data_IF_034577006539
#
_entry.id   IF_034577006539
#
_cell.length_a   1.000
_cell.length_b   1.000
_cell.length_c   1.000
_cell.angle_alpha   90.00
_cell.angle_beta   90.00
_cell.angle_gamma   90.00
#
_symmetry.space_group_name_H-M   'P 1'
#
loop_
_entity.id
_entity.type
_entity.pdbx_description
1 polymer ?
#
# COMPACT_ATOMS: atom_id res chain seq x y z
N UNK A 1 18.34 22.13 -17.47
CA UNK A 1 17.35 21.06 -17.61
C UNK A 1 17.96 20.16 -16.28
N UNK A 2 19.47 20.67 -16.18
CA UNK A 2 19.88 19.24 -15.11
C UNK A 2 19.55 20.01 -13.49
N UNK A 3 19.70 21.20 -13.91
CA UNK A 3 19.42 22.54 -12.43
C UNK A 3 18.41 22.08 -11.71
N UNK A 4 16.90 22.19 -12.59
CA UNK A 4 15.41 21.89 -12.54
C UNK A 4 15.26 20.83 -11.86
N UNK A 5 16.08 19.77 -11.92
CA UNK A 5 16.28 18.17 -11.48
C UNK A 5 16.67 17.73 -10.27
N UNK A 6 18.07 18.28 -9.79
CA UNK A 6 18.52 18.25 -8.80
C UNK A 6 17.35 19.05 -7.45
N UNK A 7 16.90 20.16 -7.69
CA UNK A 7 15.46 20.64 -7.06
C UNK A 7 14.38 19.79 -6.44
N UNK A 8 13.93 18.72 -7.86
CA UNK A 8 12.75 17.87 -7.40
C UNK A 8 13.31 16.68 -6.64
N UNK A 9 14.60 16.32 -7.07
CA UNK A 9 14.98 15.01 -5.88
C UNK A 9 15.31 15.13 -4.43
N UNK A 10 15.60 16.64 -4.44
CA UNK A 10 15.28 17.09 -2.77
C UNK A 10 14.11 17.19 -2.44
N UNK A 11 13.44 17.37 -2.87
CA UNK A 11 11.38 17.93 -2.64
C UNK A 11 11.04 15.85 -2.17
N UNK A 12 11.53 15.27 -3.45
CA UNK A 12 11.10 13.63 -3.77
C UNK A 12 11.81 12.96 -2.34
N UNK A 13 12.95 13.46 -2.19
CA UNK A 13 13.62 12.58 -0.97
C UNK A 13 12.95 13.08 0.61
N UNK A 14 12.68 14.44 0.62
CA UNK A 14 12.12 15.30 1.79
C UNK A 14 10.83 14.33 1.66
N UNK A 15 9.63 14.34 0.73
CA UNK A 15 8.52 13.73 0.87
C UNK A 15 8.48 12.45 1.11
N UNK A 16 9.65 11.30 0.54
CA UNK A 16 9.69 10.17 0.84
C UNK A 16 9.99 10.13 2.16
N UNK A 17 10.92 10.78 2.92
CA UNK A 17 11.36 10.80 4.19
C UNK A 17 9.99 11.01 4.96
N UNK A 18 9.24 12.47 4.33
CA UNK A 18 8.15 12.87 5.51
C UNK A 18 6.92 11.46 5.34
N UNK A 19 6.55 10.69 4.96
CA UNK A 19 5.64 9.78 4.51
C UNK A 19 6.37 8.75 5.07
N UNK A 20 7.27 8.43 4.81
CA UNK A 20 8.03 6.82 5.12
C UNK A 20 8.04 7.27 6.35
N UNK A 21 8.61 7.55 7.41
CA UNK A 21 8.66 8.00 8.70
C UNK A 21 7.21 7.24 9.76
N UNK A 22 6.05 8.35 9.08
CA UNK A 22 4.85 8.05 10.14
C UNK A 22 4.21 6.68 9.58
N UNK A 23 4.83 5.73 8.11
CA UNK A 23 4.17 4.69 7.40
C UNK A 23 5.19 3.75 8.30
N UNK A 24 6.25 3.93 8.62
CA UNK A 24 7.09 2.94 9.35
C UNK A 24 6.63 2.38 10.88
N UNK A 25 6.22 3.69 11.77
CA UNK A 25 5.85 3.44 12.86
C UNK A 25 4.19 2.79 12.80
N UNK A 26 3.57 2.96 11.77
CA UNK A 26 2.24 2.21 11.52
C UNK A 26 2.48 1.03 10.86
N UNK A 27 3.48 0.50 10.54
CA UNK A 27 3.80 -1.21 9.99
C UNK A 27 4.65 -1.47 11.03
N UNK A 28 4.95 -0.83 11.83
CA UNK A 28 6.43 -1.53 12.64
C UNK A 28 5.50 -1.07 14.07
N UNK A 29 4.03 -1.10 14.38
CA UNK A 29 3.95 -0.33 15.35
C UNK A 29 4.51 -0.97 16.89
N UNK A 30 5.23 -2.12 17.53
CA UNK A 30 5.59 -2.36 18.39
C UNK A 30 7.19 -1.87 18.85
N UNK A 31 7.93 -1.79 17.36
CA UNK A 31 9.27 -0.65 17.49
C UNK A 31 8.48 0.91 18.21
N UNK A 32 7.58 1.55 17.66
CA UNK A 32 7.35 2.28 17.71
C UNK A 32 6.97 3.08 19.62
N UNK A 33 6.21 1.92 20.00
CA UNK A 33 6.06 2.76 21.34
C UNK A 33 7.20 1.79 22.17
N UNK A 34 8.22 0.98 22.19
CA UNK A 34 9.37 0.40 22.93
C UNK A 34 10.35 1.30 22.59
N UNK A 35 10.51 2.48 21.72
CA UNK A 35 11.46 3.19 21.61
C UNK A 35 11.29 4.52 21.94
N UNK A 36 10.26 4.90 22.64
CA UNK A 36 9.30 5.97 23.47
C UNK A 36 9.76 5.71 25.05
N UNK A 37 9.63 4.31 25.75
CA UNK A 37 9.69 4.20 27.11
C UNK A 37 11.15 3.54 26.67
N UNK A 38 12.01 3.85 27.37
CA UNK A 38 13.58 3.27 27.69
C UNK A 38 13.16 2.56 29.03
N UNK A 39 12.66 1.65 29.31
CA UNK A 39 12.47 0.05 29.77
C UNK A 39 13.46 -0.30 29.19
N UNK A 40 14.67 -0.67 30.22
CA UNK A 40 15.39 -1.70 29.92
C UNK A 40 15.57 -2.91 29.58
N UNK A 41 14.28 -2.78 28.82
CA UNK A 41 14.32 -4.32 27.78
C UNK A 41 15.03 -4.51 26.97
N UNK A 42 15.23 -6.27 26.88
CA UNK A 42 16.15 -6.24 25.56
C UNK A 42 15.18 -6.17 24.31
N UNK A 43 14.24 -6.34 24.08
CA UNK A 43 13.50 -6.23 22.98
C UNK A 43 13.54 -4.71 22.42
N UNK A 44 13.60 -3.74 23.91
CA UNK A 44 13.54 -1.95 22.88
C UNK A 44 15.09 -1.88 21.96
N UNK A 45 15.89 -2.54 22.61
CA UNK A 45 17.07 -2.30 22.00
C UNK A 45 17.86 -3.06 20.48
N UNK A 46 16.81 -4.28 20.44
CA UNK A 46 16.65 -5.20 19.26
C UNK A 46 16.12 -4.08 18.41
N UNK A 47 15.00 -3.44 18.72
CA UNK A 47 14.26 -2.40 17.81
C UNK A 47 15.18 -2.07 17.02
N UNK A 48 15.97 -1.18 18.02
CA UNK A 48 16.27 -0.01 17.39
C UNK A 48 17.94 -0.44 16.57
N UNK A 49 18.45 -2.05 17.14
CA UNK A 49 19.46 -2.07 16.15
C UNK A 49 19.10 -2.40 15.07
N UNK A 50 17.76 -2.88 14.58
CA UNK A 50 17.67 -3.15 13.59
C UNK A 50 17.13 -2.66 12.93
N UNK A 51 16.77 -0.62 13.72
CA UNK A 51 15.83 0.27 12.38
C UNK A 51 17.15 0.37 12.22
N UNK A 52 18.53 0.94 12.81
CA UNK A 52 19.90 1.48 12.39
C UNK A 52 20.43 0.17 11.15
N UNK A 53 19.73 -1.02 11.48
CA UNK A 53 20.42 -1.54 10.64
C UNK A 53 19.91 -1.47 8.99
N UNK A 54 18.71 -1.19 9.01
CA UNK A 54 17.56 -0.90 7.67
C UNK A 54 17.94 0.09 7.33
N UNK A 55 18.31 1.29 8.13
CA UNK A 55 18.90 2.84 7.47
C UNK A 55 19.95 2.59 7.16
N UNK A 56 21.07 1.91 7.12
CA UNK A 56 22.16 1.70 6.95
C UNK A 56 22.07 1.15 5.66
N UNK A 57 21.44 -0.12 5.40
CA UNK A 57 21.55 -1.16 4.11
C UNK A 57 20.65 -1.09 3.28
N UNK A 58 19.69 -1.06 3.90
CA UNK A 58 18.11 -0.90 3.01
C UNK A 58 17.70 0.27 2.37
N UNK A 59 18.06 0.88 2.86
CA UNK A 59 18.03 2.82 2.81
C UNK A 59 18.47 2.77 1.38
N UNK A 60 19.97 2.73 1.16
CA UNK A 60 20.60 3.00 0.43
C UNK A 60 20.51 2.36 -1.21
N UNK A 61 20.50 1.17 -0.68
CA UNK A 61 19.61 -0.12 -1.82
C UNK A 61 19.06 0.05 -2.75
N UNK A 62 17.62 0.75 -1.72
CA UNK A 62 16.83 1.11 -2.27
C UNK A 62 16.71 2.62 -2.99
N UNK A 63 17.30 3.63 -2.87
CA UNK A 63 17.71 4.60 -3.34
C UNK A 63 18.53 4.32 -4.62
N UNK A 64 19.88 3.51 -4.57
CA UNK A 64 20.67 3.71 -5.63
C UNK A 64 19.41 2.81 -6.82
N UNK A 65 18.96 1.32 -6.33
CA UNK A 65 17.99 1.33 -7.50
C UNK A 65 16.75 1.73 -7.85
N UNK A 66 15.96 2.96 -6.99
CA UNK A 66 15.25 4.45 -8.11
C UNK A 66 16.16 4.79 -9.00
N UNK A 67 17.28 5.05 -8.28
CA UNK A 67 18.19 6.35 -9.25
C UNK A 67 19.05 5.30 -10.75
N UNK A 68 18.67 3.76 -10.49
CA UNK A 68 19.53 2.86 -11.62
C UNK A 68 18.35 2.96 -12.60
N UNK A 69 16.90 2.81 -12.08
CA UNK A 69 15.82 2.67 -12.58
C UNK A 69 15.53 4.31 -13.68
N UNK A 70 16.12 5.06 -13.06
CA UNK A 70 15.67 6.50 -13.40
C UNK A 70 16.52 6.75 -14.45
N UNK A 71 17.82 6.46 -14.27
CA UNK A 71 18.80 6.45 -15.49
C UNK A 71 18.33 5.81 -16.85
N UNK A 72 17.77 4.52 -16.31
CA UNK A 72 17.58 3.78 -17.41
C UNK A 72 16.44 4.45 -18.47
N UNK A 73 15.53 5.16 -18.16
CA UNK A 73 14.29 5.45 -18.27
C UNK A 73 14.61 6.76 -19.19
N UNK A 74 15.67 7.65 -18.54
CA UNK A 74 16.21 8.52 -19.55
C UNK A 74 17.07 8.60 -19.70
N UNK A 75 17.42 7.31 -20.33
CA UNK A 75 18.67 6.93 -21.40
C UNK A 75 17.91 7.33 -22.92
N UNK A 76 19.04 7.81 -23.25
CA UNK A 76 18.81 8.62 -25.23
C UNK A 76 18.42 6.90 -25.61
N UNK A 77 18.77 5.75 -25.68
CA UNK A 77 18.96 4.50 -25.59
C UNK A 77 17.59 3.99 -25.55
N UNK A 78 17.32 4.47 -24.53
CA UNK A 78 15.69 3.32 -23.95
C UNK A 78 14.69 4.87 -24.96
N UNK A 79 14.42 5.82 -24.47
CA UNK A 79 13.61 6.53 -25.75
C UNK A 79 13.96 6.30 -27.16
N UNK A 80 15.14 6.33 -27.94
CA UNK A 80 14.84 5.44 -29.02
C UNK A 80 14.33 4.37 -29.31
N UNK A 81 14.33 3.20 -28.22
CA UNK A 81 13.90 2.09 -28.39
C UNK A 81 12.24 1.94 -28.15
N UNK A 82 11.73 3.02 -27.11
CA UNK A 82 10.36 2.81 -27.20
C UNK A 82 9.47 3.84 -28.02
N UNK A 83 10.32 4.63 -28.47
CA UNK A 83 9.93 5.25 -29.95
C UNK A 83 9.72 4.72 -31.03
N UNK A 84 10.72 2.91 -31.09
CA UNK A 84 10.41 2.37 -32.68
C UNK A 84 9.26 1.31 -31.94
N UNK A 85 9.28 1.32 -30.54
CA UNK A 85 8.26 0.30 -29.83
C UNK A 85 7.12 0.87 -30.28
N UNK A 86 6.53 1.98 -30.04
CA UNK A 86 5.46 2.58 -30.72
C UNK A 86 4.66 2.88 -31.66
N UNK A 87 6.00 2.67 -32.40
CA UNK A 87 5.29 2.44 -34.25
C UNK A 87 4.60 1.23 -34.52
N UNK A 88 5.21 0.16 -33.82
CA UNK A 88 4.50 -1.44 -33.58
C UNK A 88 2.76 -1.26 -33.08
N UNK A 89 2.22 -0.34 -33.92
CA UNK A 89 0.97 -0.22 -33.54
C UNK A 89 -0.11 -1.55 -32.93
N UNK A 90 -0.20 -2.74 -33.76
CA UNK A 90 -0.39 -4.18 -32.98
C UNK A 90 0.07 -4.15 -31.84
N UNK A 91 1.38 -4.16 -31.66
CA UNK A 91 1.99 -4.50 -30.05
C UNK A 91 1.82 -3.72 -28.97
N UNK A 92 1.68 -2.26 -29.37
CA UNK A 92 1.14 -1.25 -28.61
C UNK A 92 0.07 -1.32 -28.14
N UNK A 93 -1.18 -1.48 -28.72
CA UNK A 93 -2.36 -2.02 -28.16
C UNK A 93 -2.41 -3.90 -27.36
N UNK A 94 -1.43 -3.99 -27.54
CA UNK A 94 -1.25 -5.79 -26.93
C UNK A 94 -0.70 -4.95 -25.57
N UNK A 95 0.03 -4.52 -26.10
CA UNK A 95 0.81 -4.25 -24.37
C UNK A 95 -0.13 -2.91 -23.49
N UNK A 96 -1.50 -2.38 -24.02
CA UNK A 96 -2.11 -1.66 -23.46
C UNK A 96 -2.62 -2.72 -22.48
N UNK A 97 -3.43 -3.22 -23.60
CA UNK A 97 -4.61 -4.51 -22.89
C UNK A 97 -3.68 -4.93 -21.78
N UNK A 98 -2.75 -6.31 -21.95
CA UNK A 98 -2.53 -6.26 -20.98
C UNK A 98 -1.86 -6.09 -19.77
N UNK A 99 -1.45 -4.50 -20.36
CA UNK A 99 -1.08 -3.71 -18.53
C UNK A 99 -2.41 -3.41 -18.03
N UNK A 100 -3.55 -3.39 -18.88
CA UNK A 100 -4.95 -2.65 -18.46
C UNK A 100 -5.20 -3.99 -17.25
N UNK A 101 -5.13 -5.24 -17.79
CA UNK A 101 -5.68 -6.25 -17.47
C UNK A 101 -5.08 -6.68 -15.71
N UNK A 102 -3.52 -6.36 -16.15
CA UNK A 102 -2.99 -7.01 -14.99
C UNK A 102 -3.00 -6.02 -13.69
N UNK A 103 -3.21 -4.67 -14.27
CA UNK A 103 -3.76 -3.16 -13.09
C UNK A 103 -5.03 -3.70 -12.65
N UNK A 104 -5.73 -4.29 -13.51
CA UNK A 104 -7.46 -4.40 -12.82
C UNK A 104 -7.29 -5.65 -11.64
N UNK A 105 -6.23 -6.42 -12.54
CA UNK A 105 -6.35 -7.86 -11.95
C UNK A 105 -5.79 -7.59 -10.50
N UNK A 106 -4.79 -6.70 -10.40
CA UNK A 106 -4.43 -6.68 -8.42
C UNK A 106 -5.48 -5.65 -7.65
N UNK A 107 -6.30 -5.07 -8.70
CA UNK A 107 -7.34 -4.40 -8.07
C UNK A 107 -8.90 -5.59 -8.24
N UNK A 108 -8.74 -6.79 -8.64
CA UNK A 108 -9.45 -7.36 -8.76
C UNK A 108 -10.30 -8.12 -7.11
N UNK A 109 -9.58 -8.62 -6.17
CA UNK A 109 -9.92 -8.56 -4.86
C UNK A 109 -11.06 -7.22 -4.34
N UNK A 110 -10.42 -5.87 -4.65
CA UNK A 110 -11.20 -4.73 -4.58
C UNK A 110 -12.40 -5.06 -4.77
N UNK A 111 -12.60 -5.13 -6.88
CA UNK A 111 -14.21 -5.24 -7.46
C UNK A 111 -14.96 -6.40 -7.50
N UNK A 112 -14.64 -7.57 -6.97
CA UNK A 112 -15.18 -9.04 -7.20
C UNK A 112 -14.99 -9.62 -6.03
N UNK A 113 -14.73 -9.22 -5.34
CA UNK A 113 -14.57 -9.92 -3.32
C UNK A 113 -16.34 -9.59 -2.98
N UNK A 114 -16.79 -10.40 -2.63
CA UNK A 114 -17.81 -10.47 -1.55
C UNK A 114 -17.62 -9.93 -0.22
N UNK A 115 -16.93 -8.77 0.03
CA UNK A 115 -16.55 -8.70 1.53
C UNK A 115 -17.04 -7.47 1.16
N UNK A 116 -17.61 -6.91 2.53
CA UNK A 116 -18.03 -5.29 2.31
C UNK A 116 -16.61 -3.75 2.23
N UNK A 117 -16.43 -3.42 1.71
CA UNK A 117 -15.43 -1.97 1.79
C UNK A 117 -15.91 -1.81 3.19
N UNK A 118 -17.01 -1.00 3.51
CA UNK A 118 -17.18 -0.17 5.03
C UNK A 118 -18.47 -1.10 4.78
N UNK A 119 -18.81 -1.13 6.97
CA UNK A 119 -20.36 -1.02 6.88
C UNK A 119 -20.13 -0.13 8.52
N UNK A 120 -21.37 0.10 8.65
CA UNK A 120 -21.98 1.06 9.32
C UNK A 120 -22.98 -0.11 10.74
N UNK A 121 -22.35 -0.35 11.50
CA UNK A 121 -23.28 -1.21 12.71
C UNK A 121 -23.24 0.02 13.76
N UNK A 122 -24.53 -0.16 14.70
CA UNK A 122 -24.60 0.50 16.16
C UNK A 122 -24.05 1.73 15.97
N UNK A 123 -23.84 3.09 14.64
CA UNK A 123 -22.85 4.16 14.87
C UNK A 123 -21.27 4.27 14.62
N UNK A 124 -20.91 2.75 14.88
CA UNK A 124 -19.57 2.83 14.47
C UNK A 124 -19.49 2.78 12.70
N UNK A 125 -17.97 2.90 12.47
CA UNK A 125 -17.80 2.64 10.72
C UNK A 125 -16.28 1.23 10.75
N UNK A 126 -17.06 -0.01 10.62
CA UNK A 126 -15.79 -0.88 10.38
C UNK A 126 -15.74 -1.00 8.95
N UNK A 127 -14.45 -0.71 8.56
CA UNK A 127 -13.65 -1.16 7.25
C UNK A 127 -13.36 -2.86 7.62
N UNK A 128 -13.99 -3.60 6.93
CA UNK A 128 -14.02 -4.94 6.91
C UNK A 128 -12.64 -5.51 5.46
N UNK A 129 -11.70 -4.79 4.98
CA UNK A 129 -10.55 -4.88 4.01
C UNK A 129 -9.30 -5.03 4.73
N UNK A 130 -9.17 -3.93 5.84
CA UNK A 130 -8.00 -4.16 6.17
C UNK A 130 -7.93 -4.99 7.77
N UNK A 131 -9.37 -5.53 8.62
CA UNK A 131 -9.16 -6.14 9.70
C UNK A 131 -10.31 -7.09 9.45
N UNK A 132 -10.35 -8.32 9.76
CA UNK A 132 -10.91 -9.74 10.20
C UNK A 132 -12.07 -9.36 11.03
N UNK A 133 -13.08 -9.37 10.98
CA UNK A 133 -14.64 -8.72 12.02
C UNK A 133 -15.45 -9.80 11.78
N UNK A 134 -15.40 -10.43 12.93
CA UNK A 134 -16.32 -11.85 13.26
C UNK A 134 -17.77 -11.76 12.87
N UNK A 135 -18.52 -12.70 12.31
CA UNK A 135 -19.99 -12.22 11.74
C UNK A 135 -21.08 -12.10 13.56
N UNK A 136 -20.12 -12.37 14.60
CA UNK A 136 -20.65 -12.43 15.82
C UNK A 136 -20.77 -10.94 16.51
N UNK A 137 -19.64 -10.16 16.08
CA UNK A 137 -19.50 -8.72 15.97
C UNK A 137 -21.21 -8.12 15.50
N UNK A 138 -21.44 -8.12 14.31
CA UNK A 138 -22.54 -7.69 13.69
C UNK A 138 -24.16 -8.78 14.08
N UNK A 139 -24.01 -9.27 15.61
CA UNK A 139 -25.06 -10.16 15.48
C UNK A 139 -25.47 -11.41 14.84
N UNK A 140 -24.63 -11.90 13.85
CA UNK A 140 -25.29 -12.92 13.25
C UNK A 140 -24.38 -14.19 13.80
N UNK A 141 -25.59 -14.96 13.35
CA UNK A 141 -24.72 -16.70 13.68
C UNK A 141 -24.15 -16.90 13.06
N UNK A 142 -22.67 -17.30 13.65
CA UNK A 142 -21.37 -17.80 12.44
C UNK A 142 -20.04 -17.60 13.26
N UNK A 143 -19.21 -18.01 13.08
CA UNK A 143 -18.04 -17.72 14.10
C UNK A 143 -16.74 -17.95 12.85
N UNK A 144 -17.48 -17.60 11.73
CA UNK A 144 -16.45 -16.99 9.82
C UNK A 144 -17.03 -15.65 9.53
N UNK A 145 -16.32 -15.39 8.39
CA UNK A 145 -16.52 -14.16 7.86
C UNK A 145 -17.86 -13.80 7.91
N UNK A 146 -18.63 -12.34 7.88
CA UNK A 146 -20.11 -11.80 7.86
C UNK A 146 -20.72 -11.89 6.47
N UNK A 147 -21.83 -12.63 6.08
CA UNK A 147 -22.40 -12.58 4.76
C UNK A 147 -23.11 -11.37 4.66
N UNK A 148 -22.38 -10.55 4.07
CA UNK A 148 -22.60 -8.76 4.26
C UNK A 148 -23.98 -8.43 3.29
N UNK A 149 -24.17 -9.57 2.38
CA UNK A 149 -25.46 -9.87 1.66
C UNK A 149 -26.69 -9.50 2.91
N UNK A 150 -26.65 -10.87 3.32
CA UNK A 150 -27.72 -11.13 4.35
C UNK A 150 -27.57 -9.89 5.82
N UNK A 151 -26.73 -9.71 5.97
CA UNK A 151 -26.72 -8.26 6.67
C UNK A 151 -27.03 -6.76 6.45
N UNK A 152 -26.97 -6.67 5.53
CA UNK A 152 -27.72 -5.42 4.39
C UNK A 152 -29.11 -5.82 4.64
N UNK A 153 -29.86 -6.79 4.36
CA UNK A 153 -30.98 -7.54 4.41
C UNK A 153 -31.55 -7.18 5.92
N UNK A 154 -31.05 -7.45 7.06
CA UNK A 154 -31.60 -7.50 8.29
C UNK A 154 -31.31 -6.05 8.64
N UNK A 155 -30.32 -5.00 8.21
CA UNK A 155 -30.12 -3.70 8.60
C UNK A 155 -31.22 -3.09 8.29
N UNK A 156 -31.92 -3.11 6.72
CA UNK A 156 -33.12 -2.48 5.74
C UNK A 156 -34.39 -3.13 6.91
N UNK A 157 -34.07 -4.14 6.92
CA UNK A 157 -35.24 -4.65 8.15
C UNK A 157 -35.68 -3.62 9.45
N UNK A 158 -34.87 -3.76 10.34
CA UNK A 158 -34.20 -2.63 11.68
C UNK A 158 -34.93 -1.55 11.31
N UNK A 159 -34.44 -1.05 10.08
CA UNK A 159 -34.37 0.19 9.79
C UNK A 159 -35.66 1.14 9.61
N UNK A 160 -36.43 0.32 8.83
CA UNK A 160 -38.04 0.40 8.64
C UNK A 160 -38.92 -0.16 9.51
N UNK A 161 -39.11 -0.64 11.09
CA UNK A 161 -39.57 -0.63 12.18
C UNK A 161 -39.19 0.45 12.79
#
# INVERSE_FOLDING_TARGET
MIETWKKYETIIKTLVLFIAWPLFYWLMPEIGEKAIEPSYTTEAVISLVLAAGFIVYILPLLVAGADSFRMFITSPIFKRRWGKFKTLKRGYYAFILIITLFVVSLFAEFLINGNAIMVKYKGEYHFTLFKFISARTFGMRGYGMPNYRMLKDLLKVRNTE
#
